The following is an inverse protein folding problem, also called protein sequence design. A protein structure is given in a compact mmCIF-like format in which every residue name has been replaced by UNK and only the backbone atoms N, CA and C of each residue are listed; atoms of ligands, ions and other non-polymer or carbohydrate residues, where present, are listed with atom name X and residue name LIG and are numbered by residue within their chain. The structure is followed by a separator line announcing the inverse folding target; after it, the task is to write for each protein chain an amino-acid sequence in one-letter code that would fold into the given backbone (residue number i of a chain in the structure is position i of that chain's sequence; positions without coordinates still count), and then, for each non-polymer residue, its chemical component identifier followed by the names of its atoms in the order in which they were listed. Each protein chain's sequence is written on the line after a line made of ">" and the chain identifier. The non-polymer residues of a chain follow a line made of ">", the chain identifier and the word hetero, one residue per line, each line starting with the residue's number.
data_IF_195031338914
#
_entry.id   IF_195031338914
#
_cell.length_a   1.000
_cell.length_b   1.000
_cell.length_c   1.000
_cell.angle_alpha   90.00
_cell.angle_beta   90.00
_cell.angle_gamma   90.00
#
_symmetry.space_group_name_H-M   'P 1'
#
loop_
_entity.id
_entity.type
_entity.pdbx_description
1 polymer ?
#
# COMPACT_ATOMS: atom_id res chain seq x y z
N UNK A 1 -21.14 6.05 10.34
CA UNK A 1 -19.86 7.09 11.16
C UNK A 1 -19.96 8.64 10.61
N UNK A 2 -20.41 9.70 11.16
CA UNK A 2 -20.45 11.03 10.90
C UNK A 2 -19.37 11.50 11.92
N UNK A 3 -18.89 12.89 10.69
CA UNK A 3 -18.29 13.33 11.84
C UNK A 3 -18.76 15.18 11.87
N UNK A 4 -19.06 15.66 12.60
CA UNK A 4 -19.95 16.97 12.78
C UNK A 4 -18.91 17.94 13.54
N UNK A 5 -18.37 19.09 12.96
CA UNK A 5 -18.32 20.16 13.48
C UNK A 5 -19.40 21.52 13.95
N UNK A 6 -19.42 21.09 15.34
CA UNK A 6 -20.54 22.25 16.04
C UNK A 6 -19.82 23.53 15.98
N UNK A 7 -19.90 24.06 14.84
CA UNK A 7 -19.86 26.05 14.84
C UNK A 7 -20.09 26.18 13.80
N UNK A 8 -22.11 26.20 13.40
CA UNK A 8 -22.72 26.92 13.02
C UNK A 8 -24.27 26.36 13.57
N UNK A 9 -24.93 27.35 14.33
CA UNK A 9 -26.22 27.85 14.68
C UNK A 9 -27.52 28.15 13.71
N UNK A 10 -28.49 27.74 13.86
CA UNK A 10 -29.94 28.09 13.34
C UNK A 10 -30.36 28.49 12.24
N UNK A 11 -31.40 27.64 11.49
CA UNK A 11 -32.40 28.34 10.61
C UNK A 11 -31.91 29.30 9.41
N UNK A 12 -32.61 28.74 8.22
CA UNK A 12 -33.79 29.10 6.98
C UNK A 12 -33.64 28.28 5.94
N UNK A 13 -34.45 28.35 5.36
CA UNK A 13 -34.85 27.60 4.17
C UNK A 13 -34.38 28.72 3.02
N UNK A 14 -34.28 28.00 1.64
CA UNK A 14 -34.37 28.05 0.46
C UNK A 14 -32.58 28.64 -0.36
N UNK A 15 -32.60 28.25 -1.64
CA UNK A 15 -32.63 27.24 -2.20
C UNK A 15 -31.63 26.93 -3.44
N UNK A 16 -31.30 26.22 -3.85
CA UNK A 16 -30.12 25.78 -4.98
C UNK A 16 -29.82 27.23 -6.30
N UNK A 17 -28.50 27.38 -5.81
CA UNK A 17 -27.83 27.96 -7.30
C UNK A 17 -26.08 27.88 -6.61
N UNK A 18 -25.53 27.33 -7.79
CA UNK A 18 -24.04 26.86 -7.34
C UNK A 18 -23.29 28.14 -6.90
N UNK A 19 -23.03 27.42 -6.23
CA UNK A 19 -21.64 28.34 -5.21
C UNK A 19 -20.20 27.83 -5.52
N UNK A 20 -19.63 28.02 -6.35
CA UNK A 20 -17.91 28.06 -6.33
C UNK A 20 -17.49 28.02 -5.08
N UNK A 21 -17.87 27.63 -4.24
CA UNK A 21 -17.48 27.18 -2.87
C UNK A 21 -16.04 26.64 -2.73
N UNK A 22 -14.72 27.49 -2.66
CA UNK A 22 -13.45 26.87 -2.30
C UNK A 22 -13.80 25.65 -1.16
N UNK A 23 -13.56 24.73 -1.52
CA UNK A 23 -13.68 23.44 -0.12
C UNK A 23 -13.50 24.09 0.85
N UNK A 24 -14.29 24.34 2.14
CA UNK A 24 -14.29 24.26 3.09
C UNK A 24 -13.26 23.00 4.10
N UNK A 25 -12.08 23.49 4.59
CA UNK A 25 -11.16 22.66 4.67
C UNK A 25 -11.51 22.09 6.86
N UNK A 26 -11.58 20.87 6.90
CA UNK A 26 -10.99 19.76 6.42
C UNK A 26 -11.80 19.33 5.61
N UNK A 27 -11.59 18.25 4.35
CA UNK A 27 -12.51 17.67 3.36
C UNK A 27 -12.30 16.66 3.86
N UNK A 28 -13.12 15.63 4.28
CA UNK A 28 -13.44 14.10 4.33
C UNK A 28 -13.93 13.39 3.39
N UNK A 29 -14.01 12.51 3.01
CA UNK A 29 -14.25 11.53 1.91
C UNK A 29 -14.09 10.27 2.48
N UNK A 30 -15.12 9.30 2.03
CA UNK A 30 -15.07 7.92 2.15
C UNK A 30 -15.47 6.85 1.58
N UNK A 31 -14.96 5.72 1.36
CA UNK A 31 -15.23 4.41 0.69
C UNK A 31 -15.35 3.49 1.81
N UNK A 32 -16.59 2.85 1.12
CA UNK A 32 -17.00 1.65 1.38
C UNK A 32 -16.14 0.78 0.27
N UNK A 33 -15.17 0.04 0.95
CA UNK A 33 -13.98 -1.30 -0.04
C UNK A 33 -15.02 -2.46 -0.43
N UNK A 34 -15.94 -2.63 -1.03
CA UNK A 34 -16.31 -3.94 -1.13
C UNK A 34 -16.49 -4.58 -2.88
N UNK A 35 -16.58 -5.34 -3.90
CA UNK A 35 -16.73 -5.45 -5.08
C UNK A 35 -17.79 -4.49 -5.88
N UNK A 36 -18.99 -3.88 -5.01
CA UNK A 36 -19.82 -2.96 -5.48
C UNK A 36 -19.20 -1.45 -5.68
N UNK A 37 -18.64 -1.02 -4.54
CA UNK A 37 -17.97 0.59 -4.18
C UNK A 37 -16.69 0.39 -3.54
N UNK A 38 -15.72 1.09 -4.09
CA UNK A 38 -14.41 1.33 -4.00
C UNK A 38 -14.29 3.24 -3.94
N UNK A 39 -14.75 3.58 -4.70
CA UNK A 39 -14.65 4.70 -5.28
C UNK A 39 -14.71 6.13 -4.02
N UNK A 40 -13.80 6.97 -3.09
CA UNK A 40 -14.26 7.80 -2.37
C UNK A 40 -15.00 9.16 -3.08
N UNK A 41 -15.79 9.15 -2.10
CA UNK A 41 -17.07 10.15 -2.64
C UNK A 41 -17.20 10.92 -0.82
N UNK A 42 -17.59 12.19 -1.07
CA UNK A 42 -17.41 13.36 0.39
C UNK A 42 -18.62 12.56 1.07
N UNK A 43 -18.26 12.50 2.46
CA UNK A 43 -19.21 11.79 3.70
C UNK A 43 -20.26 12.08 3.57
N UNK A 44 -21.53 11.58 3.65
CA UNK A 44 -22.63 12.02 3.81
C UNK A 44 -23.16 12.35 5.49
N UNK A 45 -24.28 12.91 5.64
CA UNK A 45 -24.90 13.84 7.35
C UNK A 45 -23.94 12.35 8.17
N UNK A 46 -25.22 11.20 8.12
CA UNK A 46 -24.86 10.11 9.06
C UNK A 46 -23.58 9.23 8.89
N UNK A 47 -22.68 9.62 7.87
CA UNK A 47 -21.95 8.34 7.39
C UNK A 47 -22.30 7.54 6.44
N UNK A 48 -21.66 6.82 6.33
CA UNK A 48 -21.69 5.21 5.78
C UNK A 48 -22.14 4.23 6.46
N UNK A 49 -23.18 3.06 6.58
CA UNK A 49 -23.73 1.73 6.79
C UNK A 49 -22.05 1.33 7.38
N UNK A 50 -22.03 0.74 8.03
CA UNK A 50 -20.83 -0.48 8.17
C UNK A 50 -21.43 -1.96 8.39
N UNK A 51 -21.52 -2.57 7.66
CA UNK A 51 -21.36 -4.19 7.36
C UNK A 51 -20.51 -5.34 8.42
N UNK A 52 -20.45 -5.99 8.67
CA UNK A 52 -19.92 -7.36 9.16
C UNK A 52 -18.80 -7.55 7.88
N UNK A 53 -17.22 -7.22 8.12
CA UNK A 53 -16.57 -7.81 6.77
C UNK A 53 -15.96 -7.06 5.73
N UNK A 54 -16.92 -5.73 6.09
CA UNK A 54 -16.15 -4.53 5.16
C UNK A 54 -15.48 -3.71 5.65
N UNK A 55 -14.57 -3.09 4.66
CA UNK A 55 -13.36 -2.18 5.03
C UNK A 55 -13.97 -1.07 4.84
N UNK A 56 -13.61 0.08 5.72
CA UNK A 56 -14.52 1.89 5.41
C UNK A 56 -12.89 2.18 5.28
N UNK A 57 -12.66 2.94 4.70
CA UNK A 57 -11.62 4.17 4.68
C UNK A 57 -12.00 5.37 4.42
N UNK A 58 -11.67 6.37 5.56
CA UNK A 58 -11.85 7.54 6.23
C UNK A 58 -10.79 8.16 5.16
N UNK A 59 -11.10 9.02 4.07
CA UNK A 59 -9.93 9.81 3.79
C UNK A 59 -10.04 11.22 4.44
N UNK A 60 -9.10 12.10 4.82
CA UNK A 60 -9.05 13.01 5.48
C UNK A 60 -8.03 14.19 5.09
N UNK A 61 -8.62 15.37 4.49
CA UNK A 61 -7.21 16.54 4.11
C UNK A 61 -7.38 17.77 4.82
N UNK A 62 -6.39 18.02 5.42
CA UNK A 62 -6.07 19.03 6.40
C UNK A 62 -5.19 19.95 6.78
N UNK A 63 -4.74 21.34 6.92
CA UNK A 63 -3.43 21.63 6.83
C UNK A 63 -2.77 21.09 8.25
N UNK A 64 -3.65 20.79 9.29
CA UNK A 64 -2.13 20.56 10.34
C UNK A 64 -2.82 19.74 11.45
N UNK A 65 -2.59 18.06 11.12
CA UNK A 65 -3.05 17.14 12.04
C UNK A 65 -3.34 17.66 13.59
N UNK A 66 -1.83 18.32 13.99
CA UNK A 66 -1.52 18.47 15.34
C UNK A 66 -3.12 19.51 16.15
N UNK A 67 -3.43 20.03 15.30
CA UNK A 67 -4.72 20.94 16.19
C UNK A 67 -6.01 20.68 15.69
N UNK A 68 -6.11 19.37 14.94
CA UNK A 68 -7.62 19.05 14.72
C UNK A 68 -7.39 17.56 15.10
N UNK A 69 -8.75 17.14 15.90
CA UNK A 69 -9.34 16.27 16.73
C UNK A 69 -10.07 15.31 15.69
N UNK A 70 -10.53 14.14 15.66
CA UNK A 70 -11.72 13.60 14.74
C UNK A 70 -12.79 13.11 15.62
N UNK A 71 -14.05 13.41 15.68
CA UNK A 71 -15.25 12.84 16.21
C UNK A 71 -15.97 11.87 15.32
N UNK A 72 -16.00 10.82 15.55
CA UNK A 72 -16.67 9.78 15.52
C UNK A 72 -17.60 9.47 15.83
N UNK A 73 -19.12 9.82 15.13
CA UNK A 73 -20.18 9.51 15.96
C UNK A 73 -20.97 8.43 15.44
N UNK A 74 -21.65 7.44 16.18
CA UNK A 74 -21.93 6.09 15.62
C UNK A 74 -23.40 6.35 15.80
N UNK A 75 -23.92 5.91 14.81
CA UNK A 75 -25.61 5.76 14.76
C UNK A 75 -25.70 4.22 14.78
N UNK A 76 -27.05 3.79 15.25
CA UNK A 76 -27.84 2.80 14.55
C UNK A 76 -29.49 2.75 14.08
N UNK A 77 -29.30 2.19 12.75
CA UNK A 77 -30.50 2.01 11.43
C UNK A 77 -31.55 1.28 11.86
N UNK A 78 -32.09 2.19 12.40
CA UNK A 78 -33.78 1.34 13.23
C UNK A 78 -34.27 1.00 11.51
N UNK A 79 -34.91 0.48 10.78
CA UNK A 79 -34.96 0.52 9.54
C UNK A 79 -36.79 0.53 9.51
N UNK A 80 -37.22 1.56 10.63
CA UNK A 80 -38.49 1.73 10.77
C UNK A 80 -38.61 3.35 10.78
N UNK A 81 -37.27 3.75 11.12
CA UNK A 81 -37.49 5.10 11.53
C UNK A 81 -36.53 6.12 10.10
N UNK A 82 -37.11 7.44 10.07
CA UNK A 82 -36.56 8.10 8.62
C UNK A 82 -35.09 8.57 9.42
N UNK A 83 -34.89 8.62 10.32
CA UNK A 83 -33.48 9.58 10.72
C UNK A 83 -32.99 8.43 12.10
N UNK A 84 -31.51 7.96 11.74
CA UNK A 84 -30.40 7.07 11.96
C UNK A 84 -30.51 7.52 13.77
N UNK A 85 -30.52 6.67 14.67
CA UNK A 85 -30.57 6.99 16.23
C UNK A 85 -29.43 6.83 16.73
N UNK A 86 -29.00 8.04 17.03
CA UNK A 86 -27.76 8.59 17.45
C UNK A 86 -27.32 7.53 18.86
N UNK A 87 -26.05 6.70 19.26
CA UNK A 87 -25.85 5.37 19.87
C UNK A 87 -24.33 6.11 20.34
N UNK A 88 -23.70 6.88 20.12
CA UNK A 88 -22.11 7.67 20.88
C UNK A 88 -21.72 7.82 20.54
N UNK A 89 -20.17 8.20 20.53
CA UNK A 89 -19.08 8.74 19.87
C UNK A 89 -17.63 8.26 20.56
N UNK A 90 -16.82 8.58 19.77
CA UNK A 90 -15.40 8.67 20.23
C UNK A 90 -14.53 9.71 19.63
N UNK A 91 -13.62 9.98 20.12
CA UNK A 91 -12.49 11.18 20.14
C UNK A 91 -11.65 10.72 19.64
N UNK A 92 -10.91 10.69 18.16
CA UNK A 92 -9.29 10.69 17.89
C UNK A 92 -8.85 11.63 18.14
N UNK A 93 -7.83 11.96 19.11
CA UNK A 93 -6.73 12.97 19.58
C UNK A 93 -5.77 13.18 18.59
N UNK A 94 -4.78 14.29 18.77
CA UNK A 94 -3.53 14.17 17.91
C UNK A 94 -2.41 13.02 18.46
N UNK A 95 -2.45 13.25 19.90
CA UNK A 95 -2.05 12.33 20.76
C UNK A 95 -2.38 10.76 20.51
N UNK A 96 -3.24 10.33 19.80
CA UNK A 96 -3.48 9.16 19.56
C UNK A 96 -2.62 8.75 18.30
N UNK A 97 -2.37 9.55 16.97
CA UNK A 97 -1.79 9.27 15.89
C UNK A 97 -0.21 9.83 16.16
N UNK A 98 0.51 8.89 17.34
CA UNK A 98 1.74 9.19 17.62
C UNK A 98 2.65 9.24 16.14
N UNK A 99 2.43 8.30 15.45
CA UNK A 99 3.29 7.95 14.14
C UNK A 99 2.68 8.08 12.96
N UNK A 100 3.68 8.54 11.60
CA UNK A 100 3.43 8.11 10.45
C UNK A 100 1.59 6.97 9.87
N UNK A 101 1.73 6.04 11.10
CA UNK A 101 0.60 4.74 10.52
C UNK A 101 0.22 4.13 12.08
N UNK A 102 -0.36 3.86 11.87
CA UNK A 102 -0.37 2.56 13.82
C UNK A 102 -1.92 2.72 13.62
N UNK A 103 -2.46 2.04 14.98
CA UNK A 103 -3.41 1.72 15.44
C UNK A 103 -3.84 2.14 17.02
N UNK A 104 -4.93 3.06 16.51
CA UNK A 104 -5.55 3.59 18.13
C UNK A 104 -7.01 2.64 18.31
N UNK A 105 -7.01 2.60 19.17
CA UNK A 105 -8.05 2.20 20.48
C UNK A 105 -8.33 2.83 21.29
N UNK A 106 -9.74 2.89 21.20
CA UNK A 106 -10.70 3.98 21.66
C UNK A 106 -12.11 3.57 22.12
N UNK A 107 -12.16 4.01 23.79
CA UNK A 107 -13.63 3.93 23.80
C UNK A 107 -14.96 4.42 22.99
N UNK A 108 -16.04 3.55 22.90
CA UNK A 108 -17.12 4.74 22.52
C UNK A 108 -18.44 4.69 23.90
N UNK A 109 -18.33 5.81 23.88
CA UNK A 109 -19.45 6.55 25.15
C UNK A 109 -20.39 6.73 24.69
N UNK A 110 -21.27 6.36 24.98
CA UNK A 110 -22.67 6.59 25.08
C UNK A 110 -23.20 7.92 25.43
N UNK A 111 -24.43 9.21 24.93
CA UNK A 111 -24.77 10.01 25.69
C UNK A 111 -24.32 10.02 27.37
N UNK A 112 -25.18 9.18 27.80
CA UNK A 112 -24.94 8.70 29.50
C UNK A 112 -23.65 9.12 29.84
N UNK A 113 -22.48 9.39 29.32
CA UNK A 113 -20.85 9.13 29.37
C UNK A 113 -20.95 7.56 29.93
N UNK A 114 -21.48 6.46 29.43
CA UNK A 114 -21.32 5.34 29.64
C UNK A 114 -20.68 4.59 28.70
N UNK A 115 -19.07 3.89 29.02
CA UNK A 115 -18.62 3.25 27.54
C UNK A 115 -19.55 1.75 27.22
N UNK A 116 -19.77 1.67 26.12
CA UNK A 116 -20.62 1.06 25.25
C UNK A 116 -19.89 0.17 24.14
N UNK A 117 -18.58 0.15 23.89
CA UNK A 117 -18.16 -0.45 22.86
C UNK A 117 -16.76 0.49 22.80
N UNK A 118 -15.90 -0.26 22.03
CA UNK A 118 -14.34 0.08 21.74
C UNK A 118 -14.20 0.20 20.17
N UNK A 119 -14.09 1.43 19.58
CA UNK A 119 -13.45 1.64 18.33
C UNK A 119 -11.85 1.17 17.96
N UNK A 120 -11.18 0.57 16.96
CA UNK A 120 -10.79 0.44 16.16
C UNK A 120 -10.16 1.12 15.06
N UNK A 121 -9.14 2.03 14.96
CA UNK A 121 -8.97 2.65 13.78
C UNK A 121 -7.12 2.62 13.33
N UNK A 122 -7.13 1.74 12.15
CA UNK A 122 -5.70 1.79 11.36
C UNK A 122 -5.89 2.88 11.26
N UNK A 123 -4.79 3.89 10.86
CA UNK A 123 -4.70 5.10 10.52
C UNK A 123 -3.21 4.99 9.55
N UNK A 124 -3.05 6.12 8.46
CA UNK A 124 -1.92 6.51 8.12
C UNK A 124 -1.82 8.17 8.03
N UNK A 125 -1.16 8.65 8.45
CA UNK A 125 -0.53 10.27 8.20
C UNK A 125 0.43 10.58 6.67
N UNK A 126 -0.19 11.02 5.71
CA UNK A 126 0.42 11.40 4.68
C UNK A 126 1.23 12.80 4.26
N UNK A 127 1.97 13.18 4.84
CA UNK A 127 3.18 14.55 4.52
C UNK A 127 3.26 14.62 3.22
N UNK A 128 3.24 16.05 2.69
CA UNK A 128 3.48 16.56 1.56
C UNK A 128 5.35 15.99 1.40
N UNK A 129 5.53 15.71 0.63
CA UNK A 129 7.09 15.25 0.30
C UNK A 129 7.69 17.21 -0.25
N UNK A 130 9.14 16.97 0.22
CA UNK A 130 9.32 18.61 -0.34
C UNK A 130 10.32 18.20 -1.67
N UNK A 131 9.63 17.60 -2.35
CA UNK A 131 10.34 17.44 -3.74
C UNK A 131 9.31 17.83 -4.85
N UNK A 132 10.23 17.87 -5.95
CA UNK A 132 9.60 18.51 -7.23
C UNK A 132 9.30 17.08 -8.07
N UNK A 133 9.20 15.83 -7.85
CA UNK A 133 8.21 15.18 -8.08
C UNK A 133 6.77 15.62 -7.75
N UNK A 134 5.96 16.35 -8.66
CA UNK A 134 4.15 16.69 -7.94
C UNK A 134 3.11 15.51 -8.51
N UNK A 135 3.89 14.34 -9.09
CA UNK A 135 3.27 13.09 -9.44
C UNK A 135 2.24 13.62 -9.99
N UNK A 136 1.83 14.63 -11.18
CA UNK A 136 1.39 15.57 -11.59
C UNK A 136 0.93 14.74 -12.61
N UNK A 137 1.49 13.91 -13.23
CA UNK A 137 1.31 12.66 -14.68
C UNK A 137 1.80 11.61 -13.63
N UNK A 138 0.43 10.91 -12.84
CA UNK A 138 0.61 9.03 -12.43
C UNK A 138 -0.74 8.70 -12.97
N UNK A 139 -0.26 7.82 -13.40
CA UNK A 139 -0.81 6.47 -13.46
C UNK A 139 -1.74 5.96 -12.71
N UNK A 140 -1.12 6.42 -11.15
CA UNK A 140 -2.16 5.66 -10.11
C UNK A 140 -4.03 5.44 -9.97
N UNK A 141 -4.78 6.18 -11.13
CA UNK A 141 -5.70 6.07 -11.03
C UNK A 141 -5.95 5.35 -13.05
N UNK A 142 -5.21 5.41 -13.22
CA UNK A 142 -5.49 4.45 -14.70
C UNK A 142 -6.08 2.68 -14.61
N UNK A 143 -6.70 2.48 -13.74
CA UNK A 143 -7.43 1.41 -13.40
C UNK A 143 -8.55 1.31 -14.42
N UNK A 144 -8.84 0.83 -15.29
CA UNK A 144 -9.81 1.05 -15.96
C UNK A 144 -10.55 -0.08 -15.45
N UNK A 145 -11.77 0.49 -15.47
CA UNK A 145 -13.50 0.09 -15.17
C UNK A 145 -13.60 -1.59 -15.94
N UNK A 146 -12.74 -1.63 -16.94
CA UNK A 146 -12.81 -2.83 -17.89
C UNK A 146 -11.88 -3.92 -17.47
N UNK A 147 -10.72 -3.80 -16.43
CA UNK A 147 -9.70 -3.97 -16.48
C UNK A 147 -10.13 -5.16 -14.82
N UNK A 148 -11.26 -6.38 -15.82
CA UNK A 148 -11.29 -7.52 -14.72
C UNK A 148 -10.67 -8.74 -15.13
N UNK A 149 -9.99 -9.44 -13.53
CA UNK A 149 -9.05 -10.57 -14.25
C UNK A 149 -7.72 -10.57 -14.63
N UNK A 150 -7.04 -9.49 -14.83
CA UNK A 150 -5.72 -9.16 -15.39
C UNK A 150 -5.02 -10.23 -14.95
N UNK A 151 -4.03 -11.18 -15.82
CA UNK A 151 -2.87 -11.93 -15.96
C UNK A 151 -1.68 -11.19 -16.02
N UNK A 152 -1.04 -11.01 -14.70
CA UNK A 152 0.08 -10.68 -13.95
C UNK A 152 1.60 -11.06 -14.14
N UNK A 153 1.85 -11.39 -14.96
CA UNK A 153 2.99 -11.88 -14.88
C UNK A 153 4.33 -11.21 -13.75
N UNK A 154 4.43 -12.32 -12.76
CA UNK A 154 5.40 -12.23 -11.42
C UNK A 154 6.71 -12.54 -12.01
N UNK A 155 7.33 -10.95 -11.81
CA UNK A 155 8.90 -10.89 -11.77
C UNK A 155 8.83 -11.37 -13.37
N UNK A 156 8.28 -11.25 -14.29
CA UNK A 156 8.03 -11.30 -15.65
C UNK A 156 7.38 -12.90 -15.57
N UNK A 157 7.71 -14.25 -16.57
CA UNK A 157 7.86 -15.57 -16.19
C UNK A 157 8.17 -16.44 -15.73
N UNK A 158 9.16 -15.62 -14.62
CA UNK A 158 10.12 -16.57 -14.11
C UNK A 158 9.25 -16.99 -12.54
N UNK A 159 9.91 -18.52 -12.42
CA UNK A 159 10.00 -19.13 -11.30
C UNK A 159 10.94 -18.78 -10.33
N UNK A 160 10.07 -18.33 -8.90
CA UNK A 160 11.09 -19.13 -7.55
C UNK A 160 11.24 -20.26 -7.09
N UNK A 161 12.35 -20.52 -7.44
CA UNK A 161 13.17 -21.48 -7.11
C UNK A 161 12.50 -22.82 -5.53
N UNK A 162 11.77 -22.15 -5.21
CA UNK A 162 11.24 -22.82 -3.97
C UNK A 162 9.57 -23.97 -4.32
N UNK A 163 9.62 -23.86 -5.55
CA UNK A 163 8.83 -24.23 -6.08
C UNK A 163 9.92 -25.86 -6.90
N UNK A 164 9.32 -27.11 -7.07
CA UNK A 164 9.93 -28.13 -7.14
C UNK A 164 9.51 -28.38 -8.94
N UNK A 165 11.03 -28.83 -9.51
CA UNK A 165 10.48 -28.46 -11.00
C UNK A 165 9.80 -28.94 -11.88
N UNK A 166 8.63 -28.72 -11.85
CA UNK A 166 7.09 -29.11 -12.71
C UNK A 166 6.66 -28.03 -13.68
N UNK A 167 7.58 -27.06 -13.79
CA UNK A 167 7.31 -26.02 -14.86
C UNK A 167 8.22 -25.60 -15.79
N UNK A 168 8.37 -26.02 -16.97
CA UNK A 168 8.99 -25.82 -18.48
C UNK A 168 9.69 -24.22 -18.65
N UNK A 169 9.61 -23.32 -17.59
CA UNK A 169 10.34 -21.72 -17.79
C UNK A 169 11.83 -22.11 -17.57
N UNK A 170 12.49 -22.09 -18.55
CA UNK A 170 13.86 -21.99 -19.21
C UNK A 170 13.99 -20.68 -18.69
N UNK A 171 13.35 -19.78 -18.34
CA UNK A 171 13.45 -18.37 -18.03
C UNK A 171 13.55 -17.56 -16.56
N UNK A 172 14.81 -16.78 -16.18
CA UNK A 172 14.95 -16.32 -15.18
C UNK A 172 14.10 -15.45 -14.58
N UNK A 173 13.63 -15.00 -13.26
CA UNK A 173 12.40 -14.16 -12.66
C UNK A 173 13.46 -12.61 -12.50
N UNK A 174 13.14 -11.71 -12.95
CA UNK A 174 13.63 -10.14 -12.93
C UNK A 174 14.75 -10.09 -13.79
N UNK A 175 14.59 -10.70 -14.78
CA UNK A 175 15.60 -10.72 -15.79
C UNK A 175 14.64 -10.01 -17.34
N UNK A 176 15.20 -9.25 -17.78
CA UNK A 176 14.43 -8.44 -19.12
C UNK A 176 14.17 -9.69 -20.34
N UNK A 177 14.82 -10.45 -20.00
CA UNK A 177 14.11 -11.77 -20.83
C UNK A 177 12.73 -12.24 -20.11
N UNK A 178 12.91 -13.12 -19.00
CA UNK A 178 11.44 -12.65 -18.63
C UNK A 178 10.52 -12.02 -18.31
N UNK A 179 10.62 -10.51 -17.99
CA UNK A 179 9.79 -9.67 -18.76
C UNK A 179 9.57 -9.55 -20.12
N UNK A 180 10.34 -9.76 -21.35
CA UNK A 180 9.64 -9.63 -22.76
C UNK A 180 9.09 -10.77 -22.53
N UNK A 181 9.72 -12.02 -22.26
CA UNK A 181 8.66 -13.28 -22.42
C UNK A 181 6.87 -12.85 -22.09
N UNK A 182 7.22 -12.95 -20.70
CA UNK A 182 5.89 -12.76 -20.22
C UNK A 182 4.77 -11.31 -21.23
N UNK A 183 5.57 -10.52 -21.73
CA UNK A 183 4.66 -9.51 -22.67
C UNK A 183 4.17 -10.73 -23.86
N UNK A 184 5.58 -10.86 -24.03
CA UNK A 184 5.06 -12.06 -26.25
C UNK A 184 3.97 -13.51 -25.31
N UNK A 185 3.80 -14.11 -24.73
CA UNK A 185 2.83 -14.88 -24.11
C UNK A 185 1.13 -14.66 -24.01
N UNK A 186 1.51 -12.91 -23.86
CA UNK A 186 0.43 -12.36 -23.53
C UNK A 186 -0.42 -11.73 -22.05
N UNK A 187 0.76 -11.79 -21.03
CA UNK A 187 0.26 -11.20 -19.99
C UNK A 187 -0.03 -9.84 -20.01
N UNK A 188 -1.28 -9.25 -19.43
CA UNK A 188 -1.80 -7.52 -19.61
C UNK A 188 -0.61 -6.92 -18.57
N UNK A 189 -0.30 -7.32 -17.83
CA UNK A 189 0.86 -6.61 -17.03
C UNK A 189 2.04 -7.42 -16.62
N UNK A 190 3.32 -7.08 -16.49
CA UNK A 190 4.32 -7.40 -15.75
C UNK A 190 5.00 -6.84 -14.68
N UNK A 191 4.90 -8.13 -13.42
CA UNK A 191 5.44 -7.14 -12.14
C UNK A 191 6.73 -7.42 -12.09
N UNK A 192 7.72 -6.54 -11.37
CA UNK A 192 8.80 -6.78 -11.23
C UNK A 192 9.64 -5.91 -9.82
N UNK A 193 10.52 -6.19 -9.19
CA UNK A 193 10.82 -5.52 -7.66
C UNK A 193 11.82 -4.33 -8.49
N UNK A 194 12.64 -3.10 -7.73
CA UNK A 194 12.89 -2.28 -7.72
C UNK A 194 13.65 -1.63 -6.44
N UNK A 195 15.19 -1.98 -6.64
CA UNK A 195 15.95 -1.42 -5.86
C UNK A 195 17.05 0.00 -6.18
N UNK A 196 17.38 0.22 -4.97
CA UNK A 196 18.40 1.18 -5.35
C UNK A 196 19.66 1.03 -4.96
N UNK A 197 21.17 1.29 -6.00
CA UNK A 197 21.68 0.57 -5.60
C UNK A 197 22.66 1.96 -4.75
N UNK A 198 23.86 1.94 -4.14
CA UNK A 198 24.58 3.05 -3.53
C UNK A 198 24.57 4.50 -4.35
N UNK A 199 24.66 4.49 -5.65
CA UNK A 199 24.69 5.30 -6.45
C UNK A 199 23.42 5.93 -7.30
N UNK A 200 22.51 5.17 -6.46
CA UNK A 200 21.10 5.92 -6.25
C UNK A 200 20.69 5.10 -7.66
N UNK A 201 21.26 4.27 -8.40
CA UNK A 201 20.59 3.81 -10.14
C UNK A 201 19.55 2.50 -9.63
N UNK A 202 18.58 2.87 -10.31
CA UNK A 202 17.59 1.74 -9.95
C UNK A 202 17.79 0.30 -11.01
N UNK A 203 17.77 -0.50 -9.86
CA UNK A 203 18.01 -2.38 -10.76
C UNK A 203 16.94 -3.03 -10.13
N UNK A 204 16.69 -3.84 -11.19
CA UNK A 204 15.53 -4.86 -10.92
C UNK A 204 15.84 -6.24 -9.77
N UNK A 205 15.41 -6.50 -9.13
CA UNK A 205 16.42 -7.35 -8.25
C UNK A 205 15.16 -7.40 -6.70
N UNK A 206 14.74 -8.39 -6.22
CA UNK A 206 13.61 -8.74 -5.35
C UNK A 206 14.27 -8.30 -4.13
N UNK A 207 15.42 -9.38 -3.51
CA UNK A 207 15.92 -9.13 -2.54
C UNK A 207 16.63 -7.79 -2.00
N UNK A 208 16.61 -7.43 -0.65
CA UNK A 208 17.32 -6.54 -0.03
C UNK A 208 18.98 -6.80 -0.07
N UNK A 209 19.69 -8.10 0.44
CA UNK A 209 20.85 -8.43 0.44
C UNK A 209 21.08 -9.22 -0.94
N UNK A 210 22.47 -8.92 -1.20
CA UNK A 210 23.29 -9.69 -2.41
C UNK A 210 24.00 -11.04 -1.66
N UNK A 211 24.47 -12.22 -1.83
CA UNK A 211 25.34 -13.22 -0.84
C UNK A 211 26.52 -12.67 -1.97
N UNK A 212 28.02 -12.69 -1.30
CA UNK A 212 28.72 -12.57 -1.96
C UNK A 212 29.81 -14.20 -1.71
N UNK A 213 30.17 -15.12 -2.73
CA UNK A 213 31.20 -15.89 -2.06
C UNK A 213 32.68 -15.33 -2.55
N UNK A 214 33.69 -15.37 -0.96
CA UNK A 214 34.77 -14.96 -1.28
C UNK A 214 35.43 -16.27 -1.57
N UNK A 215 36.49 -15.93 -2.47
CA UNK A 215 37.17 -16.75 -2.98
C UNK A 215 38.46 -16.65 -1.54
N UNK A 216 38.26 -17.64 -1.68
CA UNK A 216 39.27 -18.03 -0.59
C UNK A 216 40.61 -19.21 -1.49
N UNK A 217 41.82 -18.76 -0.98
CA UNK A 217 43.10 -19.74 -1.82
C UNK A 217 43.16 -21.06 -0.91
N UNK A 218 42.91 -21.47 -1.31
CA UNK A 218 43.22 -23.71 -0.94
C UNK A 218 42.77 -23.67 0.37
N UNK A 219 41.84 -24.78 0.57
CA UNK A 219 42.13 -25.88 1.85
C UNK A 219 40.50 -25.10 2.31
N UNK A 220 39.47 -25.90 2.40
CA UNK A 220 38.64 -26.55 3.72
C UNK A 220 37.54 -25.57 4.34
N UNK A 221 35.95 -26.17 3.78
CA UNK A 221 35.12 -25.94 4.90
C UNK A 221 33.57 -24.86 4.63
N UNK A 222 32.28 -25.09 4.13
CA UNK A 222 31.42 -24.59 3.38
C UNK A 222 31.49 -22.45 3.24
N UNK A 223 31.40 -22.74 2.42
CA UNK A 223 31.11 -21.50 1.76
C UNK A 223 30.86 -20.40 2.50
N UNK A 224 31.77 -19.17 2.95
CA UNK A 224 31.67 -18.14 3.65
C UNK A 224 31.04 -17.24 2.51
N UNK A 225 29.89 -17.46 2.52
CA UNK A 225 28.61 -16.17 1.71
C UNK A 225 28.48 -14.69 2.82
N UNK A 226 28.85 -13.64 2.58
CA UNK A 226 29.24 -12.62 2.61
C UNK A 226 27.69 -11.74 2.04
N UNK A 227 26.36 -11.71 3.37
CA UNK A 227 25.11 -11.09 3.21
C UNK A 227 25.91 -9.42 2.78
N UNK A 228 25.71 -8.78 1.10
CA UNK A 228 26.02 -7.06 1.67
C UNK A 228 24.20 -6.81 1.20
N UNK A 229 23.80 -5.53 1.80
CA UNK A 229 22.75 -4.91 1.42
C UNK A 229 23.05 -4.11 -0.33
N UNK A 230 21.60 -4.08 -0.67
CA UNK A 230 21.88 -3.73 -2.35
C UNK A 230 22.37 -1.96 -1.87
N UNK A 231 21.55 -1.41 -1.66
CA UNK A 231 22.04 -0.02 -1.10
C UNK A 231 23.79 0.13 -0.86
N UNK A 232 24.13 -0.63 -0.48
CA UNK A 232 26.19 -0.43 -0.16
C UNK A 232 26.67 -0.66 -1.37
N UNK A 233 26.23 -1.41 -2.55
CA UNK A 233 27.04 -1.99 -3.65
C UNK A 233 26.82 -0.87 -5.03
N UNK A 234 27.47 -0.42 -5.65
CA UNK A 234 27.71 0.33 -6.35
C UNK A 234 27.38 -0.40 -7.75
N UNK A 235 26.46 0.22 -8.79
CA UNK A 235 26.14 -0.48 -10.14
C UNK A 235 27.11 -1.45 -11.05
N UNK A 236 28.49 -0.88 -10.81
CA UNK A 236 29.71 -1.34 -11.39
C UNK A 236 29.79 -3.12 -10.49
N UNK A 237 29.95 -2.62 -9.22
CA UNK A 237 29.87 -3.81 -8.33
C UNK A 237 28.82 -4.64 -8.30
N UNK A 238 27.67 -4.46 -8.89
CA UNK A 238 26.42 -5.32 -8.66
C UNK A 238 26.56 -6.35 -10.29
N UNK A 239 26.85 -5.42 -11.55
CA UNK A 239 27.21 -6.17 -12.89
C UNK A 239 28.33 -6.85 -12.80
N UNK A 240 29.50 -6.76 -11.68
CA UNK A 240 30.30 -7.83 -11.85
C UNK A 240 30.33 -8.51 -10.72
N UNK A 241 29.17 -8.98 -10.10
CA UNK A 241 28.83 -10.05 -9.28
C UNK A 241 27.86 -11.31 -10.50
N UNK A 242 29.05 -12.45 -10.18
CA UNK A 242 28.45 -13.92 -10.86
C UNK A 242 27.27 -14.34 -9.21
N UNK A 243 26.49 -13.63 -9.68
CA UNK A 243 25.45 -14.49 -8.24
C UNK A 243 25.54 -15.84 -8.57
N UNK A 244 26.43 -16.58 -7.45
CA UNK A 244 26.24 -17.55 -7.20
C UNK A 244 25.47 -18.13 -5.88
N UNK A 245 24.00 -19.12 -6.22
CA UNK A 245 23.57 -19.13 -5.63
C UNK A 245 23.26 -20.67 -4.88
N UNK A 246 23.53 -21.44 -3.65
CA UNK A 246 22.98 -22.47 -3.20
C UNK A 246 21.84 -23.18 -3.50
N UNK A 247 21.76 -24.21 -4.16
CA UNK A 247 20.76 -24.98 -4.08
C UNK A 247 21.48 -25.94 -3.06
N UNK A 248 20.38 -26.80 -2.61
CA UNK A 248 20.67 -28.23 -2.04
C UNK A 248 21.45 -29.09 -2.74
N UNK A 249 22.65 -29.49 -2.56
CA UNK A 249 23.27 -30.26 -4.00
C UNK A 249 22.42 -31.82 -3.80
N UNK A 250 22.36 -31.63 -4.70
CA UNK A 250 21.58 -33.30 -5.54
C UNK A 250 21.96 -33.77 -6.97
N UNK A 251 22.82 -33.99 -7.11
CA UNK A 251 22.96 -35.07 -8.20
C UNK A 251 23.44 -34.54 -10.09
N UNK A 252 23.95 -33.89 -9.94
CA UNK A 252 24.15 -33.55 -11.50
C UNK A 252 23.68 -32.77 -12.53
N UNK A 253 24.59 -31.53 -12.75
CA UNK A 253 24.55 -30.33 -13.37
C UNK A 253 23.63 -29.78 -13.30
N UNK A 254 23.21 -27.87 -12.86
CA UNK A 254 23.13 -26.77 -13.85
C UNK A 254 24.12 -25.99 -13.30
N UNK A 255 24.32 -25.54 -13.80
CA UNK A 255 25.10 -23.71 -13.47
C UNK A 255 24.18 -22.59 -13.50
N UNK A 256 23.38 -21.77 -12.61
CA UNK A 256 22.74 -21.24 -12.57
C UNK A 256 22.83 -19.92 -11.99
N UNK A 257 23.26 -18.86 -12.94
CA UNK A 257 24.06 -17.71 -12.32
C UNK A 257 22.61 -16.91 -11.67
N UNK A 258 22.79 -16.11 -10.51
CA UNK A 258 21.54 -15.11 -10.56
C UNK A 258 22.03 -14.03 -11.58
N UNK A 259 21.30 -13.05 -12.55
CA UNK A 259 21.75 -11.43 -12.71
C UNK A 259 20.62 -11.04 -12.64
N UNK A 260 21.66 -9.93 -12.09
CA UNK A 260 20.95 -8.48 -11.61
C UNK A 260 20.77 -7.65 -12.84
N UNK A 261 19.24 -7.37 -13.38
CA UNK A 261 19.11 -6.45 -14.17
C UNK A 261 19.14 -5.32 -13.73
N UNK A 262 20.21 -4.36 -14.78
CA UNK A 262 20.39 -3.03 -14.26
C UNK A 262 19.10 -2.21 -15.38
N UNK A 263 18.42 -1.69 -14.96
CA UNK A 263 17.65 -0.55 -15.82
C UNK A 263 18.60 0.40 -16.41
N UNK A 264 18.53 0.41 -17.50
CA UNK A 264 19.38 1.54 -18.23
C UNK A 264 18.11 2.84 -19.00
#
# INVERSE_FOLDING_TARGET
>A
MGFLDRKRALTSTFPTSQIDSKPIWPITEVAVMNEEECLFHPQPQFGVVCNTGEYIVFQCRMLNIETNAFLCDFYIEDGNEELPNYLGCSYILPSNLKENFGVATLPITSPKHTAIGQLTVHYMVVYPMPTRCDMSVSYARHWKDTWKGLEVGHRGAGNSYHSEPKSCANIRENTIASLKYAAEIGADMVEFDVQLSKDLVPVIYHDFHACIALKRKKEQDKTDLLEIPIKDLTISQLQALKVLSEAPFKGNRLTGTRSISVCV
#
